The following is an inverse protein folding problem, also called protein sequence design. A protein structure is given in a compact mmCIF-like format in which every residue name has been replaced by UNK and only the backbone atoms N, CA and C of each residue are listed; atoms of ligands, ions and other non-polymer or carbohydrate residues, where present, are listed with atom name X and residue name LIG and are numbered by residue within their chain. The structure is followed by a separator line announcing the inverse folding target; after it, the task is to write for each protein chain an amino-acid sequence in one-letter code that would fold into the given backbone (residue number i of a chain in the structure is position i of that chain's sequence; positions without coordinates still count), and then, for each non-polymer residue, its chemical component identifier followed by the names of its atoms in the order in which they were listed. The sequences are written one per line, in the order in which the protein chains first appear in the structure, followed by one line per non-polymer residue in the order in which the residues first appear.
data_IF_874500474815
#
_entry.id   IF_874500474815
#
_cell.length_a   1.000
_cell.length_b   1.000
_cell.length_c   1.000
_cell.angle_alpha   90.00
_cell.angle_beta   90.00
_cell.angle_gamma   90.00
#
_symmetry.space_group_name_H-M   'P 1'
#
loop_
_entity.id
_entity.type
_entity.pdbx_description
1 polymer ?
#
# COMPACT_ATOMS: atom_id res chain seq x y z
N UNK A 1 12.60 -2.88 -5.45
CA UNK A 1 13.14 -1.98 -4.41
C UNK A 1 12.38 -1.34 -3.83
N UNK A 2 12.21 -0.23 -4.76
CA UNK A 2 11.98 0.89 -4.46
C UNK A 2 10.57 1.17 -3.44
N UNK A 3 9.42 0.17 -3.39
CA UNK A 3 8.32 -0.47 -3.41
C UNK A 3 8.37 -0.56 -1.53
N UNK A 4 9.35 -1.34 -1.06
CA UNK A 4 9.52 -1.13 0.53
C UNK A 4 10.05 -0.07 1.23
N UNK A 5 10.76 0.87 0.36
CA UNK A 5 10.81 1.76 0.66
C UNK A 5 10.44 3.18 1.55
N UNK A 6 9.30 3.17 0.08
CA UNK A 6 7.87 4.23 -0.34
C UNK A 6 7.63 3.72 1.06
N UNK A 7 6.95 2.94 1.05
CA UNK A 7 5.68 2.10 2.05
C UNK A 7 6.78 2.42 3.67
N UNK A 8 7.89 2.31 3.94
CA UNK A 8 8.51 2.54 5.03
C UNK A 8 8.78 4.14 5.12
N UNK A 9 8.93 4.99 4.22
CA UNK A 9 9.14 6.45 4.29
C UNK A 9 7.01 6.98 4.39
N UNK A 10 6.26 6.44 3.71
CA UNK A 10 4.94 6.82 3.82
C UNK A 10 4.69 6.54 5.75
N UNK A 11 4.89 5.86 6.10
CA UNK A 11 4.69 4.39 7.48
C UNK A 11 5.31 6.33 8.60
N UNK A 12 6.19 6.38 8.38
CA UNK A 12 6.98 7.31 9.15
C UNK A 12 6.25 8.84 9.38
N UNK A 13 6.01 9.18 7.98
CA UNK A 13 5.28 10.39 7.94
C UNK A 13 3.68 10.17 8.04
N UNK A 14 3.22 9.29 7.61
CA UNK A 14 1.57 8.98 8.59
C UNK A 14 1.96 9.09 10.10
N UNK A 15 2.67 8.37 10.44
CA UNK A 15 2.73 8.15 11.87
C UNK A 15 3.11 9.93 12.93
N UNK A 16 4.20 10.14 12.34
CA UNK A 16 4.42 11.42 12.29
C UNK A 16 2.98 12.75 12.28
N UNK A 17 2.67 12.68 11.15
CA UNK A 17 1.04 13.45 10.57
C UNK A 17 -0.01 13.41 12.11
N UNK A 18 -0.69 11.77 12.20
CA UNK A 18 -1.33 11.48 13.37
C UNK A 18 -1.11 11.72 14.36
N UNK A 19 0.57 11.79 15.14
CA UNK A 19 0.61 12.62 16.34
C UNK A 19 0.39 14.11 16.27
N UNK A 20 0.56 14.37 15.16
CA UNK A 20 0.35 16.15 15.33
C UNK A 20 -0.95 16.31 15.22
N UNK A 21 -1.87 15.85 14.34
CA UNK A 21 -3.07 15.85 14.66
C UNK A 21 -4.13 15.31 16.32
N UNK A 22 -3.24 14.25 16.52
CA UNK A 22 -4.30 14.02 18.13
C UNK A 22 -4.50 14.49 18.77
N UNK A 23 -3.05 15.57 19.27
CA UNK A 23 -3.36 16.55 20.01
C UNK A 23 -4.42 18.05 19.96
N UNK A 24 -4.47 18.47 18.98
CA UNK A 24 -5.77 19.23 19.23
C UNK A 24 -7.43 18.74 18.48
N UNK A 25 -7.26 17.66 17.84
CA UNK A 25 -8.53 16.80 17.98
C UNK A 25 -9.39 15.75 19.19
N UNK A 26 -8.30 15.62 19.69
CA UNK A 26 -8.70 14.12 20.68
C UNK A 26 -8.08 14.31 21.87
N UNK A 27 -7.39 15.35 22.24
CA UNK A 27 -6.68 15.94 23.93
C UNK A 27 -5.94 15.03 24.21
N UNK A 28 -5.13 14.48 23.27
CA UNK A 28 -4.19 13.02 23.68
C UNK A 28 -3.04 13.39 23.71
N UNK A 29 -1.96 13.60 24.79
CA UNK A 29 -0.69 14.02 25.26
C UNK A 29 -0.01 13.46 24.04
N UNK A 30 1.19 13.48 23.20
CA UNK A 30 1.89 12.93 22.58
C UNK A 30 2.30 11.52 23.47
N UNK A 31 3.00 11.73 24.68
CA UNK A 31 2.76 10.66 25.24
C UNK A 31 2.23 9.51 25.55
N UNK A 32 0.56 9.87 25.72
CA UNK A 32 0.18 9.11 25.78
C UNK A 32 -0.49 8.32 24.15
N UNK A 33 0.06 8.96 23.31
CA UNK A 33 -0.32 8.54 22.02
C UNK A 33 1.05 7.64 21.52
N UNK A 34 2.08 7.75 22.25
CA UNK A 34 3.25 6.41 21.49
C UNK A 34 2.94 5.75 22.84
N UNK A 35 1.99 5.64 23.93
CA UNK A 35 2.11 4.56 24.90
C UNK A 35 1.18 3.38 24.40
N UNK A 36 -0.31 4.03 23.47
CA UNK A 36 -1.11 3.18 23.38
C UNK A 36 -0.89 2.89 21.59
N UNK A 37 0.20 3.20 21.03
CA UNK A 37 0.80 3.09 20.02
C UNK A 37 1.52 1.77 20.19
N UNK A 38 2.15 1.71 21.33
CA UNK A 38 3.20 0.74 21.89
C UNK A 38 2.27 -0.74 21.89
N UNK A 39 0.94 -0.39 22.68
CA UNK A 39 0.24 -1.25 23.29
C UNK A 39 -1.14 -1.49 22.08
N UNK A 40 -0.90 -0.97 20.81
CA UNK A 40 -1.58 -1.47 19.90
C UNK A 40 -1.11 -2.25 18.56
N UNK A 41 0.38 -1.88 18.85
CA UNK A 41 1.24 -2.29 18.00
C UNK A 41 2.07 -3.46 18.69
N UNK A 42 1.77 -4.45 18.07
CA UNK A 42 2.12 -5.81 18.30
C UNK A 42 3.03 -5.81 16.97
N UNK A 43 4.16 -7.26 17.19
CA UNK A 43 5.14 -7.21 16.21
C UNK A 43 4.77 -7.59 15.18
N UNK A 44 3.92 -8.05 15.07
CA UNK A 44 3.09 -8.99 13.81
C UNK A 44 2.71 -8.25 12.57
N UNK A 45 2.21 -6.79 13.06
CA UNK A 45 1.68 -6.16 11.86
C UNK A 45 2.68 -5.50 11.21
N UNK A 46 3.86 -5.00 11.61
CA UNK A 46 4.86 -4.59 10.28
C UNK A 46 5.09 -5.08 9.98
N UNK A 47 5.70 -6.55 10.10
CA UNK A 47 6.36 -7.69 9.25
C UNK A 47 5.28 -8.28 8.34
N UNK A 48 4.19 -8.48 8.69
CA UNK A 48 2.89 -8.55 7.72
C UNK A 48 2.22 -7.90 6.70
N UNK A 49 2.87 -6.44 7.01
CA UNK A 49 2.76 -5.35 5.75
C UNK A 49 3.96 -5.58 5.08
N UNK A 50 5.26 -6.13 5.71
CA UNK A 50 6.46 -5.69 4.73
C UNK A 50 6.60 -7.16 4.01
N UNK A 51 5.77 -8.20 4.16
CA UNK A 51 5.93 -8.92 3.68
C UNK A 51 5.11 -9.08 2.32
N UNK A 52 3.79 -8.24 2.56
CA UNK A 52 2.52 -8.13 1.51
C UNK A 52 3.42 -7.07 0.11
N UNK A 53 4.28 -6.12 0.94
CA UNK A 53 4.52 -5.41 -0.39
C UNK A 53 5.40 -5.69 -1.52
N UNK A 54 6.51 -6.65 -1.43
CA UNK A 54 6.78 -7.58 -2.39
C UNK A 54 6.34 -8.45 -3.45
N UNK A 55 5.05 -9.01 -2.67
CA UNK A 55 4.15 -9.37 -3.08
C UNK A 55 2.88 -8.33 -4.46
N UNK A 56 2.70 -7.66 -4.06
CA UNK A 56 1.91 -6.03 -4.91
C UNK A 56 2.81 -5.85 -6.27
N UNK A 57 4.56 -5.58 -5.26
CA UNK A 57 5.23 -5.51 -6.73
C UNK A 57 5.26 -6.16 -7.63
N UNK A 58 5.13 -7.25 -7.49
CA UNK A 58 5.19 -8.85 -8.39
C UNK A 58 3.88 -8.58 -9.41
N UNK A 59 2.81 -8.42 -8.96
CA UNK A 59 1.96 -8.58 -9.43
C UNK A 59 1.59 -7.21 -10.40
N UNK A 60 2.11 -5.79 -9.74
CA UNK A 60 2.20 -4.84 -11.00
C UNK A 60 3.27 -4.63 -12.06
N UNK A 61 4.01 -5.51 -11.69
CA UNK A 61 5.40 -5.65 -12.43
C UNK A 61 4.48 -6.76 -13.72
N UNK A 62 4.13 -7.71 -13.64
CA UNK A 62 3.41 -9.00 -14.32
C UNK A 62 2.12 -8.11 -15.50
N UNK A 63 1.73 -7.81 -14.87
CA UNK A 63 0.33 -7.09 -15.21
C UNK A 63 0.88 -5.55 -16.36
N UNK A 64 1.96 -4.91 -15.66
CA UNK A 64 2.39 -4.03 -16.33
C UNK A 64 3.34 -4.30 -17.63
N UNK A 65 4.07 -5.19 -17.62
CA UNK A 65 4.81 -5.61 -18.94
C UNK A 65 4.02 -6.48 -19.44
N UNK A 66 2.90 -7.17 -19.21
CA UNK A 66 2.36 -8.34 -20.21
C UNK A 66 0.96 -6.97 -21.10
N UNK A 67 0.48 -6.10 -20.47
CA UNK A 67 -0.12 -4.82 -21.28
C UNK A 67 0.92 -4.05 -22.37
N UNK A 68 2.18 -3.97 -21.68
CA UNK A 68 3.11 -3.14 -22.74
C UNK A 68 3.98 -4.14 -23.72
N UNK A 69 3.61 -4.99 -23.61
CA UNK A 69 3.61 -6.53 -25.19
C UNK A 69 2.88 -6.22 -25.44
N UNK A 70 1.34 -5.93 -25.66
CA UNK A 70 0.32 -6.27 -26.10
C UNK A 70 0.36 -5.20 -26.74
N UNK A 71 0.70 -4.18 -26.57
CA UNK A 71 0.17 -2.56 -27.87
C UNK A 71 0.52 -2.58 -29.25
N UNK A 72 0.15 -2.38 -30.02
CA UNK A 72 0.05 -2.11 -31.34
C UNK A 72 0.81 -0.60 -31.65
N UNK A 73 1.65 -1.29 -32.53
CA UNK A 73 2.83 -0.27 -33.30
C UNK A 73 1.66 1.55 -34.35
N UNK A 74 1.25 1.80 -32.87
CA UNK A 74 1.07 2.90 -33.48
C UNK A 74 0.22 3.85 -32.84
N UNK A 75 1.06 5.55 -32.58
CA UNK A 75 1.02 6.36 -31.53
C UNK A 75 -0.05 6.44 -31.00
N UNK A 76 -1.51 6.61 -31.40
CA UNK A 76 -2.54 6.87 -31.33
C UNK A 76 -3.05 5.36 -29.92
N UNK A 77 -3.04 4.29 -30.87
CA UNK A 77 -3.25 3.11 -29.85
C UNK A 77 -2.36 2.54 -29.00
N UNK A 78 -1.03 3.52 -28.53
CA UNK A 78 -0.23 3.38 -27.66
C UNK A 78 -0.54 4.57 -26.48
N UNK A 79 -1.17 5.85 -26.60
CA UNK A 79 -2.18 6.53 -25.37
C UNK A 79 -3.09 5.91 -24.91
N UNK A 80 -4.17 5.23 -25.39
CA UNK A 80 -4.87 4.66 -25.62
C UNK A 80 -5.30 3.19 -24.54
N UNK A 81 -3.55 2.58 -25.22
CA UNK A 81 -3.60 1.11 -24.46
C UNK A 81 -2.85 1.89 -22.65
N UNK A 82 -2.18 2.77 -22.47
CA UNK A 82 -1.72 2.93 -21.63
C UNK A 82 -2.85 3.65 -20.33
N UNK A 83 -3.37 4.29 -20.87
CA UNK A 83 -4.69 4.59 -19.54
C UNK A 83 -5.41 3.41 -19.53
N UNK A 84 -5.70 2.73 -20.13
CA UNK A 84 -6.23 1.34 -19.91
C UNK A 84 -5.45 0.85 -19.05
N UNK A 85 -4.05 0.65 -19.21
CA UNK A 85 -3.20 -0.21 -18.72
C UNK A 85 -3.13 0.33 -17.09
N UNK A 86 -3.15 1.75 -16.70
CA UNK A 86 -3.41 2.12 -15.54
C UNK A 86 -4.56 1.78 -14.55
N UNK A 87 -5.74 1.88 -15.23
CA UNK A 87 -6.88 1.32 -14.60
C UNK A 87 -7.09 0.22 -14.09
N UNK A 88 -6.71 -0.79 -15.34
CA UNK A 88 -6.54 -1.90 -15.23
C UNK A 88 -5.45 -2.29 -14.00
N UNK A 89 -4.54 -2.19 -14.35
CA UNK A 89 -3.41 -2.48 -13.40
C UNK A 89 -3.90 -1.72 -11.50
N UNK A 90 -4.08 -0.36 -11.22
CA UNK A 90 -4.65 0.07 -9.81
C UNK A 90 -6.31 -1.08 -9.84
N UNK A 91 -7.53 -0.97 -10.25
CA UNK A 91 -8.21 -2.32 -10.30
C UNK A 91 -7.84 -3.45 -9.91
N UNK A 92 -6.84 -3.86 -10.53
CA UNK A 92 -6.64 -5.48 -9.62
C UNK A 92 -5.79 -5.17 -8.70
N UNK A 93 -5.12 -4.39 -8.46
CA UNK A 93 -4.00 -4.27 -6.84
C UNK A 93 -5.36 -4.18 -5.51
N UNK A 94 -6.26 -3.34 -6.33
CA UNK A 94 -7.36 -2.98 -4.86
C UNK A 94 -7.74 -4.13 -4.90
N UNK A 95 -8.28 -4.66 -5.51
CA UNK A 95 -8.97 -6.19 -5.34
C UNK A 95 -8.01 -7.49 -4.30
N UNK A 96 -6.76 -6.98 -5.00
CA UNK A 96 -5.86 -8.08 -4.28
C UNK A 96 -5.54 -7.65 -2.98
N UNK A 97 -5.39 -6.44 -2.65
CA UNK A 97 -5.67 -5.99 -1.27
C UNK A 97 -6.71 -5.97 -0.46
N UNK A 98 -7.46 -5.82 -0.92
CA UNK A 98 -8.75 -6.37 0.33
C UNK A 98 -8.81 -8.05 0.19
N UNK A 99 -8.86 -8.58 -0.75
CA UNK A 99 -8.69 -9.98 -0.77
C UNK A 99 -7.71 -10.53 0.01
N UNK A 100 -6.76 -9.92 0.22
CA UNK A 100 -5.20 -10.17 1.54
C UNK A 100 -5.36 -9.48 3.06
N UNK A 101 -6.53 -8.61 2.90
CA UNK A 101 -7.45 -7.78 4.76
C UNK A 101 -8.41 -8.85 5.10
N UNK A 102 -9.07 -9.26 3.72
CA UNK A 102 -9.96 -10.45 4.84
C UNK A 102 -9.60 -11.95 5.19
N UNK A 103 -8.24 -12.03 4.36
CA UNK A 103 -7.41 -13.29 4.45
C UNK A 103 -6.94 -13.12 6.33
N UNK A 104 -6.13 -11.94 5.95
CA UNK A 104 -5.37 -11.26 7.20
C UNK A 104 -6.29 -11.19 8.70
N UNK A 105 -7.24 -10.80 8.23
CA UNK A 105 -8.48 -10.39 9.27
C UNK A 105 -8.64 -11.75 9.96
N UNK A 106 -9.53 -12.80 8.88
CA UNK A 106 -9.50 -14.19 9.23
C UNK A 106 -8.47 -15.31 9.65
N UNK A 107 -6.89 -14.73 10.04
CA UNK A 107 -6.32 -15.21 10.50
C UNK A 107 -5.90 -15.05 11.93
N UNK A 108 -6.77 -14.05 12.21
CA UNK A 108 -6.41 -13.24 13.64
C UNK A 108 -5.45 -12.29 14.12
N UNK A 109 -4.71 -11.57 13.29
CA UNK A 109 -4.17 -10.68 13.12
C UNK A 109 -5.23 -9.04 13.25
#
# INVERSE_FOLDING_TARGET
IAMPLLVFVGDVMSLGGAMLIAEPMLDITPTTFIARLRDTLDISHPLVGLIKAPVFALVIAVIGCRLGMSVERDTRAVGMATTSTVVQSIVAVILLDAAFAVFFQEIGF
#
